data_IF_607421909354
#
_entry.id   IF_607421909354
#
_cell.length_a   1.000
_cell.length_b   1.000
_cell.length_c   1.000
_cell.angle_alpha   90.00
_cell.angle_beta   90.00
_cell.angle_gamma   90.00
#
_symmetry.space_group_name_H-M   'P 1'
#
loop_
_entity.id
_entity.type
_entity.pdbx_description
1 polymer ?
#
# COMPACT_ATOMS: atom_id res chain seq x y z
N UNK A 1 -12.81 -7.66 -11.38
CA UNK A 1 -11.77 -8.45 -10.05
C UNK A 1 -10.42 -7.77 -10.07
N UNK A 2 -9.75 -7.94 -11.05
CA UNK A 2 -8.08 -7.77 -10.75
C UNK A 2 -8.25 -6.11 -10.98
N UNK A 3 -8.28 -5.28 -11.81
CA UNK A 3 -8.60 -3.99 -11.87
C UNK A 3 -9.19 -3.36 -10.63
N UNK A 4 -10.21 -3.49 -9.34
CA UNK A 4 -10.75 -3.01 -8.53
C UNK A 4 -9.43 -3.17 -7.26
N UNK A 5 -8.50 -4.64 -7.68
CA UNK A 5 -7.14 -4.77 -7.02
C UNK A 5 -5.90 -3.78 -7.44
N UNK A 6 -6.19 -3.52 -8.23
CA UNK A 6 -4.91 -2.56 -8.83
C UNK A 6 -5.08 -1.25 -8.47
N UNK A 7 -6.50 -0.72 -8.13
CA UNK A 7 -6.75 0.41 -7.95
C UNK A 7 -6.60 0.62 -6.44
N UNK A 8 -6.64 0.06 -5.39
CA UNK A 8 -6.94 0.10 -4.08
C UNK A 8 -5.40 0.12 -3.81
N UNK A 9 -4.42 -0.84 -4.64
CA UNK A 9 -2.47 -1.04 -4.03
C UNK A 9 -2.51 0.60 -4.48
N UNK A 10 -2.48 1.08 -5.74
CA UNK A 10 -2.00 2.88 -5.87
C UNK A 10 -2.59 3.26 -4.86
N UNK A 11 -3.63 3.47 -5.14
CA UNK A 11 -4.88 4.42 -4.00
C UNK A 11 -4.47 4.83 -2.74
N UNK A 12 -3.95 3.48 -2.10
CA UNK A 12 -3.08 3.29 -0.60
C UNK A 12 -1.87 3.72 -0.58
N UNK A 13 -0.94 3.34 -1.69
CA UNK A 13 0.51 3.35 -1.59
C UNK A 13 0.88 5.08 -1.76
N UNK A 14 0.47 5.54 -2.55
CA UNK A 14 0.63 7.17 -3.17
C UNK A 14 0.46 8.02 -1.86
N UNK A 15 -0.75 8.04 -1.32
CA UNK A 15 -0.81 8.77 0.23
C UNK A 15 0.15 8.69 1.49
N UNK A 16 0.55 7.19 1.69
CA UNK A 16 1.28 7.10 2.97
C UNK A 16 2.68 7.27 2.27
N UNK A 17 3.06 7.01 0.56
CA UNK A 17 4.77 7.14 0.27
C UNK A 17 4.76 8.82 0.27
N UNK A 18 3.94 10.00 0.02
CA UNK A 18 3.85 11.23 0.48
C UNK A 18 3.78 11.82 2.11
N UNK A 19 3.61 11.15 3.27
CA UNK A 19 3.09 11.41 4.58
C UNK A 19 4.35 11.19 5.13
N UNK A 20 5.22 10.44 4.38
CA UNK A 20 6.08 9.88 5.55
C UNK A 20 7.01 10.88 5.45
N UNK A 21 7.57 11.75 4.35
CA UNK A 21 8.87 12.78 4.27
C UNK A 21 7.60 13.79 5.29
N UNK A 22 6.62 14.05 4.93
CA UNK A 22 6.07 15.36 5.49
C UNK A 22 6.26 15.16 7.38
N UNK A 23 6.22 14.58 7.85
CA UNK A 23 6.18 13.49 9.13
C UNK A 23 7.61 14.11 9.99
N UNK A 24 8.50 13.35 8.58
CA UNK A 24 9.74 12.85 9.18
C UNK A 24 10.60 14.19 9.90
N UNK A 25 10.01 15.69 9.61
CA UNK A 25 11.17 16.61 10.41
C UNK A 25 10.32 16.98 11.78
N UNK A 26 8.96 16.75 11.53
CA UNK A 26 8.33 16.50 12.92
C UNK A 26 9.15 15.51 14.25
N UNK A 27 9.12 14.35 13.57
CA UNK A 27 9.45 13.82 14.36
C UNK A 27 10.58 13.70 14.96
N UNK A 28 11.80 13.98 13.83
CA UNK A 28 13.25 14.26 14.69
C UNK A 28 13.46 15.60 15.49
N UNK A 29 12.69 16.33 15.69
CA UNK A 29 12.13 17.60 16.42
C UNK A 29 11.90 17.08 17.73
N UNK A 30 11.00 16.20 17.85
CA UNK A 30 10.37 15.82 19.17
C UNK A 30 11.10 14.48 19.75
N UNK A 31 12.06 13.66 18.91
CA UNK A 31 13.13 13.02 19.87
C UNK A 31 14.23 13.42 19.97
N UNK A 32 14.44 14.88 19.21
CA UNK A 32 15.66 14.88 19.89
C UNK A 32 15.47 16.22 21.40
N UNK A 33 13.80 16.55 21.19
CA UNK A 33 13.55 17.04 23.07
C UNK A 33 13.27 15.56 24.04
N UNK A 34 13.17 14.28 23.69
CA UNK A 34 12.95 13.48 23.96
C UNK A 34 11.57 13.31 24.45
N UNK A 35 10.57 13.11 23.96
CA UNK A 35 9.09 13.49 23.77
C UNK A 35 8.28 12.07 24.00
N UNK A 36 8.81 11.47 23.20
CA UNK A 36 8.92 9.64 22.69
C UNK A 36 9.55 9.07 22.15
N UNK A 37 9.49 7.68 22.06
CA UNK A 37 10.40 6.16 21.61
C UNK A 37 10.11 6.37 20.49
N UNK A 38 11.34 5.87 19.44
CA UNK A 38 10.90 5.49 18.37
C UNK A 38 9.88 4.69 18.04
N UNK A 39 9.72 3.31 19.58
CA UNK A 39 8.85 2.25 18.47
C UNK A 39 7.37 2.81 19.39
N UNK A 40 7.32 3.57 20.32
CA UNK A 40 6.15 3.99 20.49
C UNK A 40 5.79 5.14 18.98
N UNK A 41 6.34 5.70 18.13
CA UNK A 41 6.01 6.13 17.12
C UNK A 41 5.51 5.33 15.73
N UNK A 42 6.25 4.49 15.88
CA UNK A 42 6.61 3.49 14.78
C UNK A 42 5.00 2.49 15.23
N UNK A 43 4.83 1.99 16.26
CA UNK A 43 3.28 1.66 16.80
C UNK A 43 2.29 2.02 16.39
N UNK A 44 2.35 3.61 16.91
CA UNK A 44 0.74 4.44 16.30
C UNK A 44 0.59 4.56 15.10
N UNK A 45 1.84 4.86 14.27
CA UNK A 45 1.92 5.15 13.06
C UNK A 45 1.46 4.14 12.35
N UNK A 46 2.00 2.97 12.54
CA UNK A 46 1.40 1.73 11.99
C UNK A 46 -0.07 1.16 12.18
N UNK A 47 -0.43 1.46 13.57
CA UNK A 47 -1.78 1.41 13.79
C UNK A 47 -2.62 2.40 13.11
N UNK A 48 -2.45 3.83 12.59
CA UNK A 48 -3.25 4.34 12.35
C UNK A 48 -3.07 4.61 10.96
N UNK A 49 -2.56 3.61 9.93
CA UNK A 49 -1.85 3.48 8.54
C UNK A 49 -2.83 2.31 8.76
N UNK A 50 -3.07 0.94 9.23
CA UNK A 50 -4.11 0.25 8.82
C UNK A 50 -5.66 0.20 9.07
N UNK A 51 -5.85 1.25 10.41
CA UNK A 51 -7.51 1.88 10.23
C UNK A 51 -7.67 2.70 9.14
N UNK A 52 -6.60 3.72 8.53
CA UNK A 52 -7.19 4.40 7.43
C UNK A 52 -6.89 3.63 6.19
N UNK A 53 -6.12 2.54 5.93
CA UNK A 53 -6.79 1.29 4.57
C UNK A 53 -7.82 0.93 4.67
N UNK A 54 -7.93 0.64 5.90
CA UNK A 54 -8.97 -0.72 5.98
C UNK A 54 -10.58 0.16 6.26
N UNK A 55 -10.48 1.47 6.33
CA UNK A 55 -12.13 2.35 5.65
C UNK A 55 -11.78 2.82 4.72
N UNK A 56 -10.55 3.21 3.92
CA UNK A 56 -10.45 3.33 2.22
C UNK A 56 -11.00 2.28 1.83
N UNK A 57 -10.70 0.62 1.91
CA UNK A 57 -10.57 -0.19 1.18
C UNK A 57 -12.43 -0.25 1.39
N UNK A 58 -12.87 -0.26 2.95
CA UNK A 58 -14.34 -0.47 2.96
C UNK A 58 -14.90 0.26 2.25
N UNK A 59 -14.66 1.39 2.04
CA UNK A 59 -15.95 2.73 0.89
C UNK A 59 -15.91 2.10 -0.38
N UNK A 60 -14.37 1.96 -0.86
CA UNK A 60 -14.04 1.39 -2.37
C UNK A 60 -15.31 0.23 -2.85
N UNK A 61 -14.96 -1.32 -1.61
CA UNK A 61 -15.77 -2.45 -2.15
C UNK A 61 -17.09 -2.04 -1.69
N UNK A 62 -17.61 -1.48 -0.80
CA UNK A 62 -18.96 -1.33 -1.09
C UNK A 62 -19.43 -0.90 -2.07
N UNK A 63 -18.55 0.44 -2.61
CA UNK A 63 -19.31 1.08 -3.55
C UNK A 63 -19.19 0.39 -5.03
N UNK A 64 -18.11 -1.01 -4.79
CA UNK A 64 -17.36 -1.49 -6.31
C UNK A 64 -18.74 -2.80 -6.35
N UNK A 65 -18.90 -3.48 -4.96
CA UNK A 65 -19.59 -4.77 -4.66
C UNK A 65 -20.88 -5.04 -5.27
N UNK A 66 -21.59 -3.47 -5.24
CA UNK A 66 -22.73 -3.33 -5.56
C UNK A 66 -23.14 -3.18 -7.06
N UNK A 67 -22.12 -2.36 -7.33
CA UNK A 67 -22.05 -2.16 -8.51
C UNK A 67 -21.63 -3.47 -9.79
N UNK A 68 -20.92 -4.21 -9.78
CA UNK A 68 -19.96 -4.74 -10.48
C UNK A 68 -20.89 -5.89 -10.22
N UNK A 69 -21.38 -6.40 -9.27
CA UNK A 69 -22.25 -7.65 -9.16
C UNK A 69 -21.53 -8.95 -8.42
N UNK A 70 -20.16 -9.21 -8.24
CA UNK A 70 -19.32 -9.94 -7.79
C UNK A 70 -19.94 -11.20 -7.12
N UNK A 71 -19.81 -12.24 -7.42
CA UNK A 71 -20.25 -13.66 -7.00
C UNK A 71 -19.80 -13.85 -5.63
N UNK A 72 -18.43 -13.62 -5.28
CA UNK A 72 -17.43 -14.05 -4.19
C UNK A 72 -18.21 -13.46 -2.52
N UNK A 73 -18.19 -14.12 -1.55
CA UNK A 73 -18.56 -13.67 -0.60
C UNK A 73 -17.83 -12.18 -0.16
N UNK A 74 -18.36 -11.38 0.19
CA UNK A 74 -18.12 -10.24 0.55
C UNK A 74 -16.71 -10.06 1.30
N UNK A 75 -16.90 -10.86 2.42
CA UNK A 75 -16.02 -10.70 3.74
C UNK A 75 -14.34 -11.66 3.05
N UNK A 76 -14.72 -12.44 2.40
CA UNK A 76 -13.41 -13.21 1.84
C UNK A 76 -12.88 -11.89 0.65
N UNK A 77 -13.54 -11.37 -0.18
CA UNK A 77 -12.94 -10.21 -1.13
C UNK A 77 -12.60 -9.18 -0.33
N UNK A 78 -13.08 -9.16 0.72
CA UNK A 78 -12.44 -7.67 1.33
C UNK A 78 -11.09 -8.14 2.40
N UNK A 79 -10.95 -9.26 2.97
CA UNK A 79 -9.76 -9.94 3.45
C UNK A 79 -8.94 -9.92 2.62
N UNK A 80 -8.77 -10.38 1.23
CA UNK A 80 -8.15 -10.34 0.03
C UNK A 80 -7.85 -8.82 -0.45
N UNK A 81 -8.26 -8.07 -0.67
CA UNK A 81 -7.90 -7.17 -1.07
C UNK A 81 -7.47 -5.64 -0.09
N UNK A 82 -7.82 -6.13 1.07
CA UNK A 82 -7.10 -5.66 2.31
C UNK A 82 -5.83 -5.92 2.67
N UNK A 83 -5.41 -7.59 2.69
CA UNK A 83 -4.30 -7.62 3.03
C UNK A 83 -3.28 -7.09 1.57
N UNK A 84 -3.47 -6.90 0.79
CA UNK A 84 -3.01 -6.71 -0.97
C UNK A 84 -2.18 -5.45 -0.78
N UNK A 85 -3.87 -4.37 -0.04
CA UNK A 85 -3.66 -2.55 0.45
C UNK A 85 -2.38 -2.60 0.95
N UNK A 86 -2.98 -3.27 2.03
CA UNK A 86 -1.76 -3.05 3.16
C UNK A 86 -0.52 -3.39 3.19
N UNK A 87 0.04 -4.65 2.21
CA UNK A 87 1.08 -5.36 1.39
C UNK A 87 2.25 -4.27 0.63
N UNK A 88 0.96 -3.24 -0.03
CA UNK A 88 1.55 -2.13 -1.03
C UNK A 88 1.36 -0.85 -0.36
N UNK A 89 0.97 -0.67 0.74
CA UNK A 89 1.60 0.59 1.51
C UNK A 89 2.63 -0.13 2.57
N UNK A 90 2.86 -0.69 3.21
CA UNK A 90 3.68 -1.51 3.40
C UNK A 90 5.08 -1.61 2.76
N UNK A 91 5.07 -1.56 1.51
CA UNK A 91 6.35 -1.18 0.37
C UNK A 91 6.43 -0.07 0.07
N UNK A 92 5.64 1.22 -0.13
CA UNK A 92 5.57 2.39 0.02
C UNK A 92 5.68 3.15 0.90
N UNK A 93 5.69 2.76 2.33
CA UNK A 93 6.58 3.29 3.71
C UNK A 93 7.63 2.73 3.48
N UNK A 94 8.25 1.42 3.28
CA UNK A 94 9.49 1.20 3.21
C UNK A 94 10.23 1.85 2.19
N UNK A 95 9.89 2.48 1.06
CA UNK A 95 10.35 2.83 0.10
C UNK A 95 10.59 4.49 0.60
N UNK A 96 9.59 5.09 1.03
CA UNK A 96 9.50 6.57 1.64
C UNK A 96 10.20 7.09 2.71
N UNK A 97 10.94 5.90 3.60
CA UNK A 97 11.69 5.73 4.34
C UNK A 97 13.38 5.83 4.15
N UNK A 98 13.50 5.20 2.68
CA UNK A 98 14.64 4.77 2.29
C UNK A 98 14.92 5.97 1.09
N UNK A 99 14.23 6.71 1.01
CA UNK A 99 14.56 7.92 0.13
C UNK A 99 13.82 9.51 1.00
N UNK A 100 15.28 10.31 0.92
CA UNK A 100 14.90 11.77 1.40
C UNK A 100 14.26 12.64 0.77
N UNK A 101 14.12 12.55 -0.30
CA UNK A 101 13.29 13.13 -1.95
C UNK A 101 12.01 12.71 -2.08
N UNK A 102 10.74 12.86 -1.74
CA UNK A 102 9.41 12.94 -1.70
C UNK A 102 9.18 12.21 -3.15
N UNK A 103 9.38 13.76 -4.18
CA UNK A 103 9.84 13.95 -5.67
C UNK A 103 10.05 12.67 -6.69
N UNK A 104 11.57 12.06 -5.69
CA UNK A 104 12.25 10.74 -6.08
C UNK A 104 11.58 9.37 -6.20
N UNK A 105 10.85 9.54 -4.34
CA UNK A 105 9.96 8.34 -4.01
C UNK A 105 8.53 7.72 -4.75
N UNK A 106 7.99 9.05 -5.06
CA UNK A 106 7.02 8.91 -6.59
C UNK A 106 7.12 8.25 -7.85
N UNK A 107 8.51 8.49 -8.19
CA UNK A 107 8.90 8.11 -9.47
C UNK A 107 9.35 6.76 -9.25
N UNK A 108 10.12 6.35 -7.73
CA UNK A 108 10.48 4.48 -8.29
C UNK A 108 9.16 3.84 -7.84
N UNK A 109 8.03 4.33 -6.75
CA UNK A 109 6.91 3.46 -6.21
C UNK A 109 6.21 2.62 -7.66
N UNK A 110 5.94 3.28 -9.28
CA UNK A 110 5.54 2.43 -10.24
C UNK A 110 6.27 1.36 -10.56
N UNK A 111 7.95 1.95 -10.65
CA UNK A 111 9.60 1.38 -10.72
C UNK A 111 9.01 -0.40 -10.41
N UNK A 112 8.42 -0.31 -8.70
CA UNK A 112 8.24 -1.53 -7.91
C UNK A 112 6.92 -2.02 -8.46
N UNK A 113 5.69 -1.53 -8.45
CA UNK A 113 4.67 -2.30 -8.77
C UNK A 113 4.84 -2.43 -10.03
N UNK A 114 4.79 -1.65 -11.19
CA UNK A 114 4.73 -2.41 -12.62
C UNK A 114 4.90 -3.92 -12.82
N UNK A 115 6.58 -4.68 -12.43
CA UNK A 115 7.10 -5.73 -12.30
C UNK A 115 5.84 -6.38 -11.33
N UNK A 116 5.63 -6.18 -10.56
CA UNK A 116 4.66 -6.95 -9.07
C UNK A 116 3.31 -7.35 -10.35
N UNK A 117 2.92 -6.27 -11.10
CA UNK A 117 1.54 -6.68 -11.75
C UNK A 117 2.00 -6.84 -13.69
N UNK A 118 3.13 -6.86 -13.73
CA UNK A 118 3.51 -7.94 -15.17
C UNK A 118 3.39 -9.74 -14.61
N UNK A 119 3.95 -9.58 -13.15
CA UNK A 119 3.82 -11.42 -12.92
C UNK A 119 2.79 -11.77 -12.33
N UNK A 120 2.13 -10.71 -12.03
CA UNK A 120 0.34 -11.28 -11.64
C UNK A 120 -0.64 -12.19 -12.54
N UNK A 121 -0.14 -12.59 -13.31
CA UNK A 121 -0.94 -13.67 -14.45
C UNK A 121 -1.74 -13.50 -15.11
N UNK A 122 -1.82 -11.87 -15.53
CA UNK A 122 -3.02 -11.34 -16.38
C UNK A 122 -2.56 -10.81 -17.47
N UNK A 123 -1.50 -9.99 -17.46
CA UNK A 123 -0.77 -9.29 -18.83
C UNK A 123 0.08 -10.55 -19.17
N UNK A 124 0.42 -11.65 -18.34
CA UNK A 124 1.63 -12.44 -18.83
C UNK A 124 1.03 -13.87 -18.18
N UNK A 125 0.45 -14.96 -18.76
CA UNK A 125 0.33 -16.53 -18.42
C UNK A 125 1.38 -16.93 -17.58
N UNK A 126 1.18 -17.67 -16.75
CA UNK A 126 2.15 -17.93 -15.60
C UNK A 126 3.26 -18.95 -16.20
N UNK A 127 2.77 -19.54 -17.25
CA UNK A 127 3.37 -20.74 -17.99
C UNK A 127 4.10 -20.08 -19.17
N UNK A 128 4.42 -18.88 -19.22
CA UNK A 128 5.48 -18.25 -20.15
C UNK A 128 6.46 -17.76 -19.32
N UNK A 129 6.76 -17.68 -17.96
CA UNK A 129 7.42 -16.90 -17.02
C UNK A 129 8.26 -18.15 -17.06
N UNK A 130 9.75 -17.68 -17.03
CA UNK A 130 11.05 -18.86 -17.03
C UNK A 130 10.74 -18.98 -15.43
N UNK A 131 11.13 -19.93 -14.88
CA UNK A 131 11.16 -21.08 -13.88
C UNK A 131 12.83 -19.98 -12.63
N UNK A 132 13.22 -19.31 -13.05
CA UNK A 132 13.83 -18.56 -12.29
C UNK A 132 13.45 -16.92 -12.17
N UNK A 133 12.15 -16.62 -12.64
CA UNK A 133 11.28 -15.32 -12.52
C UNK A 133 9.48 -15.66 -11.79
N UNK A 134 9.93 -17.23 -12.01
CA UNK A 134 7.89 -17.29 -11.27
C UNK A 134 8.45 -17.50 -9.66
#
# INVERSE_FOLDING_TARGET
MIMIMMLSMFGTAMPSLLQFPEERPVFLREYSTNHYSVSSYFVSRLTMEAVVTLAQVLVQLLITYFLVGIQMSFFLFLGIVYTLAMSATASAVFLGSAVEDPKIATHFLPLLFVPQLLFAGFFIPTSLIPAWLR
#
